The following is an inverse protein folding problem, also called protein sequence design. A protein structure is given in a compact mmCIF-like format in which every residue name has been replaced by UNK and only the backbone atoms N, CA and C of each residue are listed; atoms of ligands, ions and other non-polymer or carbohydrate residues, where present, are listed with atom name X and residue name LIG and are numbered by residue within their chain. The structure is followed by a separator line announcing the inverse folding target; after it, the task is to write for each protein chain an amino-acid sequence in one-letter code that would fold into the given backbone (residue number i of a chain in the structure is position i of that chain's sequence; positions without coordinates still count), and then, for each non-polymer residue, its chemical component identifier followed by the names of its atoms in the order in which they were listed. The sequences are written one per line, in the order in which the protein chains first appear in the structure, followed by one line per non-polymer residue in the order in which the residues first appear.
data_IF_942856207402
#
_entry.id   IF_942856207402
#
_cell.length_a   1.000
_cell.length_b   1.000
_cell.length_c   1.000
_cell.angle_alpha   90.00
_cell.angle_beta   90.00
_cell.angle_gamma   90.00
#
_symmetry.space_group_name_H-M   'P 1'
#
loop_
_entity.id
_entity.type
_entity.pdbx_description
1 polymer ?
#
# COMPACT_ATOMS: atom_id res chain seq x y z
N UNK A 1 -15.54 30.93 -7.27
CA UNK A 1 -14.64 30.23 -7.89
C UNK A 1 -13.65 31.62 -7.63
N UNK A 2 -12.28 31.29 -6.49
CA UNK A 2 -11.02 32.29 -6.35
C UNK A 2 -10.22 32.20 -7.76
N UNK A 3 -10.30 33.30 -9.12
CA UNK A 3 -9.16 33.41 -9.71
C UNK A 3 -8.57 34.15 -9.18
N UNK A 4 -7.29 33.82 -8.77
CA UNK A 4 -5.82 34.73 -8.56
C UNK A 4 -5.43 35.30 -9.75
N UNK A 5 -5.35 36.90 -9.99
CA UNK A 5 -5.48 37.51 -10.91
C UNK A 5 -3.61 37.95 -10.62
N UNK A 6 -2.59 37.09 -11.31
CA UNK A 6 -1.31 37.30 -12.07
C UNK A 6 -0.20 36.60 -11.23
N UNK A 7 -0.29 35.94 -10.30
CA UNK A 7 0.63 35.22 -10.16
C UNK A 7 0.89 34.08 -10.83
N UNK A 8 2.15 33.98 -12.09
CA UNK A 8 2.46 33.21 -12.25
C UNK A 8 2.84 31.55 -11.18
N UNK A 9 2.25 30.11 -11.85
CA UNK A 9 2.43 29.27 -10.34
C UNK A 9 4.67 28.77 -10.49
N UNK A 10 4.21 28.54 -9.51
CA UNK A 10 6.37 28.22 -9.63
C UNK A 10 6.46 26.94 -9.85
N UNK A 11 7.36 26.90 -10.10
CA UNK A 11 8.06 25.48 -10.97
C UNK A 11 8.33 24.36 -9.96
N UNK A 12 7.23 23.47 -10.55
CA UNK A 12 7.73 22.33 -9.28
C UNK A 12 8.61 21.43 -9.30
N UNK A 13 9.64 21.40 -8.38
CA UNK A 13 10.31 20.80 -7.74
C UNK A 13 10.00 19.44 -7.02
N UNK A 14 10.67 18.07 -7.19
CA UNK A 14 10.10 17.20 -6.58
C UNK A 14 11.95 16.25 -5.62
N UNK A 15 11.60 15.87 -4.67
CA UNK A 15 12.77 15.58 -3.74
C UNK A 15 12.87 14.22 -5.19
N UNK A 16 14.25 14.02 -4.94
CA UNK A 16 14.92 12.94 -6.50
C UNK A 16 16.00 11.92 -5.17
N UNK A 17 15.12 11.32 -5.06
CA UNK A 17 16.12 10.20 -4.25
C UNK A 17 17.66 10.14 -4.71
N UNK A 18 17.92 9.52 -5.68
CA UNK A 18 18.84 9.72 -6.74
C UNK A 18 20.05 10.46 -6.55
N UNK A 19 19.70 11.81 -6.33
CA UNK A 19 20.89 12.82 -6.17
C UNK A 19 20.55 13.51 -4.90
N UNK A 20 19.55 13.08 -3.88
CA UNK A 20 19.17 13.69 -2.98
C UNK A 20 18.61 14.68 -2.59
N UNK A 21 18.77 16.04 -3.67
CA UNK A 21 18.49 17.20 -3.82
C UNK A 21 16.56 17.63 -3.86
N UNK A 22 16.62 18.67 -4.05
CA UNK A 22 15.34 19.43 -4.73
C UNK A 22 15.35 19.26 -6.35
N UNK A 23 14.59 18.82 -7.30
CA UNK A 23 15.74 18.77 -8.59
C UNK A 23 14.12 19.48 -9.18
N UNK A 24 14.09 20.45 -10.38
CA UNK A 24 12.87 20.67 -11.09
C UNK A 24 12.60 19.53 -12.11
N UNK A 25 11.42 19.26 -12.15
CA UNK A 25 10.32 18.38 -12.45
C UNK A 25 10.09 18.66 -13.82
N UNK A 26 10.83 18.00 -14.94
CA UNK A 26 11.00 18.62 -16.20
C UNK A 26 10.01 16.66 -17.15
N UNK A 27 8.85 16.80 -17.21
CA UNK A 27 8.12 15.32 -17.89
C UNK A 27 8.83 14.97 -19.13
N UNK A 28 9.12 13.95 -18.84
CA UNK A 28 9.44 13.01 -20.55
C UNK A 28 9.08 13.21 -21.70
N UNK A 29 7.37 13.73 -21.38
CA UNK A 29 6.89 13.87 -22.87
C UNK A 29 7.12 15.43 -23.41
N UNK A 30 7.67 15.25 -24.54
CA UNK A 30 8.24 16.77 -25.33
C UNK A 30 6.99 18.01 -25.77
N UNK A 31 5.60 16.88 -24.95
CA UNK A 31 4.78 18.61 -25.10
C UNK A 31 4.97 19.21 -23.42
N UNK A 32 5.34 18.54 -22.44
CA UNK A 32 5.53 18.93 -21.48
C UNK A 32 4.31 18.73 -20.41
N UNK A 33 2.98 18.47 -20.68
CA UNK A 33 2.03 18.23 -20.24
C UNK A 33 1.43 16.71 -19.73
N UNK A 34 1.98 15.54 -20.47
CA UNK A 34 2.09 14.65 -20.04
C UNK A 34 2.90 13.68 -18.90
N UNK A 35 2.45 13.71 -17.51
CA UNK A 35 3.14 13.07 -16.69
C UNK A 35 3.12 10.98 -16.43
N UNK A 36 3.81 10.57 -16.64
CA UNK A 36 3.89 9.37 -16.84
C UNK A 36 4.22 9.09 -15.36
N UNK A 37 3.64 8.07 -14.42
CA UNK A 37 3.56 7.47 -12.88
C UNK A 37 3.66 6.13 -12.64
N UNK A 38 5.60 6.04 -11.90
CA UNK A 38 4.90 4.16 -11.93
C UNK A 38 5.20 4.52 -9.90
N UNK A 39 3.97 3.66 -9.36
CA UNK A 39 4.45 3.13 -7.93
C UNK A 39 4.22 1.60 -7.80
N UNK A 40 4.89 1.23 -6.55
CA UNK A 40 4.87 -0.28 -6.15
C UNK A 40 3.45 -0.42 -5.84
N UNK A 41 2.41 -1.16 -5.99
CA UNK A 41 1.28 -1.73 -5.59
C UNK A 41 1.85 -2.58 -4.28
N UNK A 42 0.69 -3.59 -3.49
CA UNK A 42 0.73 -4.24 -2.04
C UNK A 42 0.98 -5.65 -3.17
N UNK A 43 2.12 -6.41 -1.75
CA UNK A 43 1.95 -7.74 -1.83
C UNK A 43 0.55 -8.24 -1.38
N UNK A 44 -0.19 -9.32 -1.69
CA UNK A 44 -1.87 -9.64 -1.40
C UNK A 44 -1.76 -10.46 -0.72
N UNK A 45 -1.08 -11.21 0.50
CA UNK A 45 -1.12 -12.06 1.12
C UNK A 45 -2.02 -11.52 2.50
N UNK A 46 -2.31 -10.42 2.69
CA UNK A 46 -2.74 -10.16 4.03
C UNK A 46 -3.95 -8.55 3.84
N UNK A 47 -4.39 -8.65 4.46
CA UNK A 47 -5.13 -7.41 4.68
C UNK A 47 -4.07 -5.78 5.30
N UNK A 48 -4.87 -5.00 4.41
CA UNK A 48 -3.99 -3.42 4.23
C UNK A 48 -3.93 -2.85 5.68
N UNK A 49 -2.56 -2.38 5.88
CA UNK A 49 -2.46 -1.81 7.23
C UNK A 49 -2.61 -0.44 7.35
N UNK A 50 -2.20 0.34 8.34
CA UNK A 50 -2.08 1.71 8.33
C UNK A 50 -1.27 2.24 7.74
N UNK A 51 0.26 1.62 7.38
CA UNK A 51 1.47 1.95 6.78
C UNK A 51 1.17 1.64 5.33
N UNK A 52 0.52 0.54 4.88
CA UNK A 52 0.04 0.94 3.25
C UNK A 52 -1.14 2.48 3.36
N UNK A 53 -2.07 2.57 3.97
CA UNK A 53 -3.00 3.41 3.78
C UNK A 53 -1.89 4.73 4.03
N UNK A 54 -1.67 5.06 4.47
CA UNK A 54 -0.58 6.37 4.67
C UNK A 54 0.14 6.41 3.14
N UNK A 55 1.14 5.50 2.50
CA UNK A 55 1.56 5.73 1.53
C UNK A 55 0.64 5.70 0.20
N UNK A 56 -0.65 5.03 0.09
CA UNK A 56 -1.62 5.97 -0.82
C UNK A 56 -2.52 7.10 -0.57
N UNK A 57 -2.57 7.14 0.37
CA UNK A 57 -3.28 8.62 0.45
C UNK A 57 -1.91 9.68 0.06
N UNK A 58 -0.23 8.95 0.66
CA UNK A 58 0.23 10.31 0.34
C UNK A 58 0.50 10.31 -1.02
N UNK A 59 0.70 9.24 -2.01
CA UNK A 59 1.09 9.20 -3.25
C UNK A 59 -0.78 10.23 -3.78
N UNK A 60 -1.95 9.78 -3.71
CA UNK A 60 -2.48 10.21 -3.90
C UNK A 60 -3.33 11.67 -3.62
N UNK A 61 -2.52 12.64 -2.94
CA UNK A 61 -2.47 13.68 -2.29
C UNK A 61 -1.65 14.33 -3.47
N UNK A 62 -0.23 13.85 -3.89
CA UNK A 62 0.78 14.22 -4.57
C UNK A 62 0.24 14.24 -5.58
N UNK A 63 -0.48 13.01 -6.23
CA UNK A 63 -0.99 13.20 -7.50
C UNK A 63 -2.29 14.36 -7.89
N UNK A 64 -3.06 14.64 -7.10
CA UNK A 64 -3.99 15.44 -6.89
C UNK A 64 -3.31 16.94 -7.24
N UNK A 65 -2.41 17.26 -6.67
CA UNK A 65 -1.59 18.92 -6.49
C UNK A 65 -0.73 18.82 -8.09
N UNK A 66 0.05 17.48 -8.50
CA UNK A 66 0.58 17.54 -9.94
C UNK A 66 -0.70 17.83 -11.32
N UNK A 67 -1.91 17.18 -10.93
CA UNK A 67 -2.73 17.09 -11.61
C UNK A 67 -3.67 18.48 -11.44
N UNK A 68 -3.91 18.64 -10.49
CA UNK A 68 -5.32 19.67 -10.40
C UNK A 68 -4.63 21.11 -9.89
N UNK A 69 -3.67 20.75 -9.05
CA UNK A 69 -2.73 22.83 -8.85
C UNK A 69 -1.85 22.64 -9.74
N UNK A 70 -0.80 22.16 -10.61
CA UNK A 70 0.05 22.05 -11.80
C UNK A 70 -0.74 21.75 -13.07
N UNK A 71 -1.68 21.31 -12.84
CA UNK A 71 -2.26 21.16 -14.36
C UNK A 71 -1.49 20.09 -15.52
N UNK A 72 -1.05 19.24 -15.06
CA UNK A 72 -0.30 17.93 -15.68
C UNK A 72 -1.38 16.50 -15.57
N UNK A 73 -1.68 16.44 -17.09
CA UNK A 73 -2.14 15.13 -17.83
C UNK A 73 -0.96 13.96 -17.02
N UNK A 74 -1.90 13.59 -15.43
CA UNK A 74 -1.17 12.30 -14.79
C UNK A 74 -1.68 11.05 -15.67
N UNK A 75 -1.18 9.55 -16.31
CA UNK A 75 -0.98 8.42 -16.43
C UNK A 75 -0.11 7.71 -15.74
N UNK A 76 -1.28 7.31 -14.15
CA UNK A 76 -0.71 6.89 -12.86
C UNK A 76 -1.08 5.22 -13.41
N UNK A 77 0.58 4.42 -12.98
CA UNK A 77 0.23 2.85 -13.30
C UNK A 77 1.11 2.17 -11.56
N UNK A 78 -0.23 1.22 -10.99
CA UNK A 78 0.44 0.85 -10.02
C UNK A 78 0.35 -0.55 -10.09
N UNK A 79 1.25 -1.84 -9.82
CA UNK A 79 1.13 -2.85 -9.84
C UNK A 79 0.53 -3.84 -8.77
N UNK A 80 -0.22 -5.12 -9.02
CA UNK A 80 -0.32 -6.23 -7.86
C UNK A 80 0.75 -7.19 -7.62
N UNK A 81 1.45 -6.96 -6.72
CA UNK A 81 2.47 -8.49 -6.90
C UNK A 81 1.34 -9.89 -6.00
N UNK A 82 1.21 -10.07 -6.65
CA UNK A 82 0.26 -11.71 -6.51
C UNK A 82 0.83 -12.81 -6.55
N UNK A 83 2.02 -12.76 -6.95
CA UNK A 83 3.07 -14.10 -6.55
C UNK A 83 3.85 -13.57 -5.63
N UNK A 84 4.52 -14.20 -4.68
CA UNK A 84 5.77 -13.83 -3.83
C UNK A 84 5.24 -14.78 -2.68
N UNK A 85 6.76 -14.80 -2.06
CA UNK A 85 6.92 -16.07 -1.36
C UNK A 85 6.23 -16.14 -0.09
N UNK A 86 5.71 -14.85 0.68
CA UNK A 86 4.69 -14.48 1.75
C UNK A 86 3.41 -14.83 1.06
N UNK A 87 2.95 -14.82 -0.09
CA UNK A 87 1.44 -15.43 -0.68
C UNK A 87 1.69 -16.82 -0.47
N UNK A 88 2.79 -17.87 -0.73
CA UNK A 88 2.38 -19.07 -0.71
C UNK A 88 2.72 -19.47 0.60
N UNK A 89 3.46 -19.18 1.62
CA UNK A 89 3.81 -19.32 2.71
C UNK A 89 2.30 -19.03 3.48
N UNK A 90 1.48 -17.81 3.86
CA UNK A 90 0.61 -17.54 3.95
C UNK A 90 -0.41 -18.99 3.58
N UNK A 91 -0.65 -19.46 2.42
CA UNK A 91 -1.70 -19.78 1.31
C UNK A 91 -1.32 -21.36 2.61
N UNK A 92 -0.53 -21.93 2.46
CA UNK A 92 -0.16 -22.88 2.85
C UNK A 92 -0.65 -22.66 4.75
N UNK A 93 -0.15 -22.10 5.32
CA UNK A 93 -0.77 -21.43 6.66
C UNK A 93 -2.16 -21.81 6.93
N UNK A 94 -2.91 -21.05 6.19
CA UNK A 94 -4.53 -20.57 5.80
C UNK A 94 -5.33 -21.94 5.85
N UNK A 95 -4.42 -23.09 4.80
CA UNK A 95 -4.89 -24.25 4.30
C UNK A 95 -4.72 -25.42 5.80
N UNK A 96 -3.40 -25.89 6.23
CA UNK A 96 -3.34 -26.47 7.29
C UNK A 96 -4.43 -26.12 9.05
N UNK A 97 -4.14 -24.66 8.65
CA UNK A 97 -5.50 -24.34 9.96
C UNK A 97 -6.55 -24.82 9.48
N UNK A 98 -7.15 -24.69 8.59
CA UNK A 98 -8.83 -24.70 8.05
C UNK A 98 -8.73 -26.65 8.36
N UNK A 99 -7.68 -26.97 7.88
CA UNK A 99 -7.96 -28.78 7.63
C UNK A 99 -8.17 -29.05 9.18
N UNK A 100 -6.76 -28.73 10.23
CA UNK A 100 -6.90 -28.83 11.53
C UNK A 100 -8.43 -28.40 12.33
N UNK A 101 -8.79 -27.61 12.09
CA UNK A 101 -10.27 -27.22 12.40
C UNK A 101 -11.25 -28.46 12.06
N UNK A 102 -11.07 -28.43 10.54
CA UNK A 102 -11.99 -29.19 10.66
C UNK A 102 -12.19 -30.92 10.81
N UNK A 103 -11.16 -31.44 11.41
CA UNK A 103 -10.26 -32.77 11.94
C UNK A 103 -11.12 -33.05 13.56
N UNK A 104 -10.88 -31.37 14.30
CA UNK A 104 -11.59 -31.07 15.38
C UNK A 104 -12.80 -30.55 15.40
N UNK A 105 -13.58 -29.98 14.56
CA UNK A 105 -14.60 -30.02 15.17
C UNK A 105 -15.98 -31.15 14.99
N UNK A 106 -15.73 -32.78 15.54
CA UNK A 106 -16.03 -33.29 15.87
C UNK A 106 -16.01 -33.58 17.24
N UNK A 107 -14.90 -33.25 18.11
CA UNK A 107 -14.51 -33.17 19.96
C UNK A 107 -15.33 -31.81 19.79
N UNK A 108 -15.97 -32.76 21.45
CA UNK A 108 -16.75 -31.58 22.20
C UNK A 108 -16.18 -30.34 22.63
N UNK A 109 -16.55 -29.00 23.01
CA UNK A 109 -16.44 -27.95 22.94
C UNK A 109 -15.54 -27.85 24.51
N UNK A 110 -15.31 -28.59 24.85
CA UNK A 110 -15.34 -28.51 26.28
C UNK A 110 -13.76 -28.44 26.63
N UNK A 111 -13.25 -27.27 26.54
CA UNK A 111 -11.84 -27.46 26.91
C UNK A 111 -11.59 -28.40 28.32
N UNK A 112 -10.45 -29.00 28.41
CA UNK A 112 -10.78 -30.16 29.59
C UNK A 112 -10.15 -28.89 30.64
N UNK A 113 -10.95 -29.32 31.89
CA UNK A 113 -10.40 -28.14 33.00
C UNK A 113 -8.94 -28.47 33.48
N UNK A 114 -8.45 -29.61 33.11
CA UNK A 114 -6.95 -29.85 33.90
C UNK A 114 -6.00 -29.45 32.36
N UNK A 115 -5.97 -29.40 31.48
CA UNK A 115 -5.69 -27.71 30.20
C UNK A 115 -5.76 -26.28 30.72
N UNK A 116 -6.71 -26.50 31.11
CA UNK A 116 -7.06 -24.68 31.97
C UNK A 116 -6.36 -24.84 33.28
N UNK A 117 -6.21 -25.67 33.96
CA UNK A 117 -5.73 -25.40 35.26
C UNK A 117 -3.63 -25.49 34.90
N UNK A 118 -3.27 -26.29 33.80
CA UNK A 118 -1.76 -26.30 33.37
C UNK A 118 -1.25 -25.04 32.78
N UNK A 119 -2.16 -24.53 32.27
CA UNK A 119 -1.93 -23.04 31.36
C UNK A 119 -1.75 -21.85 32.16
N UNK A 120 -2.78 -22.16 33.65
CA UNK A 120 -2.82 -20.93 34.69
C UNK A 120 -1.09 -21.28 35.51
N UNK A 121 -0.73 -22.39 35.56
CA UNK A 121 0.34 -23.07 36.30
C UNK A 121 1.48 -22.19 36.12
N UNK A 122 1.61 -21.86 34.76
CA UNK A 122 2.66 -21.33 33.87
C UNK A 122 2.72 -19.65 33.36
N UNK A 123 1.75 -19.28 33.94
CA UNK A 123 1.68 -17.90 34.23
C UNK A 123 1.67 -16.88 35.29
#
# INVERSE_FOLDING_TARGET
MFVWNGAQLPRLKILNSLTKSKDDFIPVDPTGKVVIWYAYGPTVYEDAHLGHTKNYVSTDIIRRIIKDYFGFRVRFVMNTTDIDDKIIVKGRQQHLLARFKQELATEDDSVADSLLAEARAHL
#
